data_IF_639251747158
#
_entry.id   IF_639251747158
#
_cell.length_a   1.000
_cell.length_b   1.000
_cell.length_c   1.000
_cell.angle_alpha   90.00
_cell.angle_beta   90.00
_cell.angle_gamma   90.00
#
_symmetry.space_group_name_H-M   'P 1'
#
loop_
_entity.id
_entity.type
_entity.pdbx_description
1 polymer ?
#
# COMPACT_ATOMS: atom_id res chain seq x y z
N UNK A 1 51.44 12.28 -16.80
CA UNK A 1 50.26 12.46 -15.95
C UNK A 1 49.11 13.27 -16.58
N UNK A 2 47.90 12.81 -16.93
CA UNK A 2 46.57 13.03 -17.20
C UNK A 2 45.70 12.50 -16.86
N UNK A 3 44.97 13.11 -15.75
CA UNK A 3 42.90 12.89 -16.18
C UNK A 3 42.54 14.01 -14.91
N UNK A 4 42.28 14.61 -15.01
CA UNK A 4 40.97 15.56 -14.27
C UNK A 4 39.95 15.24 -14.74
N UNK A 5 38.94 14.21 -14.08
CA UNK A 5 38.05 13.61 -14.69
C UNK A 5 36.65 14.75 -13.53
N UNK A 6 36.06 15.75 -14.15
CA UNK A 6 34.96 16.43 -13.61
C UNK A 6 33.73 15.80 -13.28
N UNK A 7 32.73 16.01 -12.73
CA UNK A 7 31.60 14.87 -12.45
C UNK A 7 30.45 15.39 -11.55
N UNK A 8 30.16 16.54 -11.49
CA UNK A 8 29.36 17.40 -10.73
C UNK A 8 28.15 16.71 -10.89
N UNK A 9 27.58 15.85 -9.80
CA UNK A 9 26.45 14.87 -9.45
C UNK A 9 25.28 15.84 -9.16
N UNK A 10 24.54 16.72 -9.61
CA UNK A 10 23.77 17.22 -9.28
C UNK A 10 22.60 16.53 -9.19
N UNK A 11 21.66 15.66 -7.94
CA UNK A 11 21.27 15.11 -7.37
C UNK A 11 19.88 15.82 -7.37
N UNK A 12 19.36 15.41 -9.33
CA UNK A 12 18.08 16.57 -9.04
C UNK A 12 16.80 15.78 -7.35
N UNK A 13 16.56 16.45 -5.99
CA UNK A 13 15.96 16.44 -5.36
C UNK A 13 14.33 16.53 -5.96
N UNK A 14 13.85 15.19 -6.76
CA UNK A 14 12.41 15.24 -6.69
C UNK A 14 11.85 15.08 -5.05
N UNK A 15 11.29 16.40 -5.37
CA UNK A 15 10.68 16.72 -3.87
C UNK A 15 9.01 15.75 -4.69
N UNK A 16 9.05 14.34 -4.22
CA UNK A 16 7.68 13.79 -4.18
C UNK A 16 6.91 14.38 -3.10
N UNK A 17 6.33 15.32 -3.73
CA UNK A 17 5.01 15.87 -2.87
C UNK A 17 3.75 14.84 -2.64
N UNK A 18 4.62 13.75 -1.49
CA UNK A 18 3.61 12.92 -1.24
C UNK A 18 3.53 13.44 -0.01
N UNK A 19 1.63 13.91 -0.52
CA UNK A 19 0.74 14.18 0.13
C UNK A 19 0.90 13.42 1.74
N UNK A 20 0.78 13.91 2.95
CA UNK A 20 1.19 13.56 4.23
C UNK A 20 -0.44 12.91 3.91
N UNK A 21 -0.70 12.07 3.75
CA UNK A 21 -2.11 11.26 4.22
C UNK A 21 -1.83 10.43 5.44
N UNK A 22 -2.81 11.11 6.48
CA UNK A 22 -2.94 10.75 8.04
C UNK A 22 -3.06 9.41 7.72
N UNK A 23 -3.05 8.77 6.82
CA UNK A 23 -3.64 6.86 6.77
C UNK A 23 -2.82 6.08 6.00
N UNK A 24 -1.48 7.03 5.47
CA UNK A 24 -0.78 5.89 5.09
C UNK A 24 0.07 5.35 6.07
N UNK A 25 -0.11 4.83 7.28
CA UNK A 25 -0.04 3.51 7.98
C UNK A 25 -0.70 2.73 7.54
N UNK A 26 -2.01 3.33 8.18
CA UNK A 26 -3.48 2.11 7.70
C UNK A 26 -3.46 1.45 6.24
N UNK A 27 -2.92 2.55 5.14
CA UNK A 27 -2.79 1.69 4.24
C UNK A 27 -1.46 1.17 3.88
N UNK A 28 -0.57 0.73 3.99
CA UNK A 28 0.90 -0.25 4.63
C UNK A 28 0.27 -1.16 5.11
N UNK A 29 -0.52 -1.22 6.28
CA UNK A 29 -1.02 -2.16 6.97
C UNK A 29 -2.23 -2.92 6.14
N UNK A 30 -3.09 -2.47 5.70
CA UNK A 30 -3.82 -2.91 4.89
C UNK A 30 -2.61 -4.05 3.72
N UNK A 31 -2.22 -3.47 2.98
CA UNK A 31 -0.89 -4.29 2.21
C UNK A 31 -0.51 -5.71 3.07
N UNK A 32 0.00 -5.03 4.09
CA UNK A 32 0.80 -6.39 4.99
C UNK A 32 -0.54 -7.28 5.46
N UNK A 33 -1.54 -6.89 5.55
CA UNK A 33 -2.75 -8.03 6.03
C UNK A 33 -3.07 -8.44 4.57
N UNK A 34 -3.23 -8.08 3.38
CA UNK A 34 -3.13 -9.03 2.43
C UNK A 34 -2.09 -10.03 1.89
N UNK A 35 -1.02 -9.44 2.39
CA UNK A 35 0.03 -10.79 2.10
C UNK A 35 0.36 -11.54 3.29
N UNK A 36 -0.93 -11.27 4.41
CA UNK A 36 -0.44 -12.45 5.42
C UNK A 36 -0.95 -13.72 4.81
N UNK A 37 0.11 -14.71 4.51
CA UNK A 37 -0.16 -16.06 4.84
C UNK A 37 -1.26 -17.37 5.87
N UNK A 38 -1.79 -16.07 6.77
CA UNK A 38 -2.69 -16.77 7.86
C UNK A 38 -3.83 -16.73 7.30
N UNK A 39 -4.06 -15.46 6.26
CA UNK A 39 -5.34 -15.74 5.41
C UNK A 39 -5.75 -17.27 4.57
N UNK A 40 -4.68 -17.46 3.82
CA UNK A 40 -4.96 -18.75 3.44
C UNK A 40 -5.17 -19.81 4.34
N UNK A 41 -4.00 -20.00 5.01
CA UNK A 41 -4.34 -21.01 6.58
C UNK A 41 -5.65 -21.33 6.93
N UNK A 42 -6.89 -19.59 7.13
CA UNK A 42 -7.50 -20.16 8.00
C UNK A 42 -8.50 -19.74 6.76
N UNK A 43 -8.22 -20.23 5.17
CA UNK A 43 -9.28 -20.52 4.25
C UNK A 43 -10.02 -19.22 3.53
N UNK A 44 -9.45 -17.99 3.78
CA UNK A 44 -9.77 -16.33 3.54
C UNK A 44 -9.28 -15.87 2.10
N UNK A 45 -9.63 -15.48 1.30
CA UNK A 45 -9.52 -14.80 0.39
C UNK A 45 -8.63 -13.45 0.72
N UNK A 46 -7.54 -12.78 0.29
CA UNK A 46 -6.31 -11.98 0.88
C UNK A 46 -7.31 -10.63 1.15
N UNK A 47 -7.87 -10.06 0.62
CA UNK A 47 -8.71 -9.20 0.44
C UNK A 47 -10.10 -9.17 1.91
N UNK A 48 -9.98 -10.37 1.70
CA UNK A 48 -11.55 -10.65 2.84
C UNK A 48 -11.00 -10.87 4.29
N UNK A 49 -9.87 -11.32 4.86
CA UNK A 49 -9.28 -11.17 5.15
C UNK A 49 -8.51 -10.11 6.36
N UNK A 50 -7.97 -8.88 5.48
CA UNK A 50 -7.30 -7.77 5.36
C UNK A 50 -8.62 -6.95 5.50
N UNK A 51 -9.58 -7.10 5.39
CA UNK A 51 -10.93 -6.32 5.53
C UNK A 51 -11.43 -6.62 6.83
N UNK A 52 -11.67 -7.63 7.16
CA UNK A 52 -12.36 -8.40 8.62
C UNK A 52 -10.72 -7.79 9.84
N UNK A 53 -9.70 -7.78 9.27
CA UNK A 53 -9.11 -7.55 10.56
C UNK A 53 -8.87 -5.71 10.46
N UNK A 54 -8.84 -4.90 9.51
CA UNK A 54 -9.42 -3.70 9.34
C UNK A 54 -10.95 -3.28 10.18
N UNK A 55 -11.61 -3.78 9.89
CA UNK A 55 -13.08 -3.78 10.74
C UNK A 55 -13.10 -4.06 11.89
N UNK A 56 -12.04 -4.37 12.29
CA UNK A 56 -12.07 -4.60 14.12
C UNK A 56 -11.70 -3.68 14.90
N UNK A 57 -11.10 -2.24 14.21
CA UNK A 57 -10.74 -1.15 14.79
C UNK A 57 -11.15 0.21 13.84
N UNK A 58 -12.03 -0.36 12.82
CA UNK A 58 -12.36 0.75 11.69
C UNK A 58 -13.70 0.67 11.76
N UNK A 59 -14.68 1.63 10.66
CA UNK A 59 -15.80 1.56 10.26
C UNK A 59 -15.91 0.80 8.69
N UNK A 60 -16.64 0.03 8.39
CA UNK A 60 -16.95 -0.73 7.28
C UNK A 60 -16.53 0.82 5.91
N UNK A 61 -16.64 1.85 6.26
CA UNK A 61 -16.51 2.77 5.22
C UNK A 61 -14.99 3.25 5.06
N UNK A 62 -14.25 3.00 5.97
CA UNK A 62 -12.96 3.19 6.36
C UNK A 62 -12.21 2.26 5.86
N UNK A 63 -12.27 0.94 6.06
CA UNK A 63 -11.50 0.12 5.93
C UNK A 63 -11.94 -0.32 4.53
N UNK A 64 -12.63 0.07 3.78
CA UNK A 64 -12.81 -0.27 2.30
C UNK A 64 -11.35 0.48 1.70
N UNK A 65 -12.01 1.95 2.01
CA UNK A 65 -11.45 3.41 1.29
C UNK A 65 -10.09 3.38 1.19
N UNK A 66 -9.53 2.89 2.83
CA UNK A 66 -8.09 2.49 3.23
C UNK A 66 -7.48 1.11 2.13
N UNK A 67 -8.29 -0.06 1.95
CA UNK A 67 -8.19 -0.80 1.20
C UNK A 67 -7.81 -0.66 -0.54
N UNK A 68 -8.47 0.17 -1.22
CA UNK A 68 -8.95 1.27 -1.94
C UNK A 68 -7.95 1.80 -2.34
N UNK A 69 -7.41 2.63 -1.77
CA UNK A 69 -6.19 3.36 -1.71
C UNK A 69 -5.08 2.69 -1.50
N UNK A 70 -4.41 1.83 -0.53
CA UNK A 70 -3.20 0.98 -0.15
C UNK A 70 -2.98 -0.19 -1.31
N UNK A 71 -4.03 -0.33 -2.40
CA UNK A 71 -3.68 -1.13 -3.57
C UNK A 71 -3.11 -0.47 -4.72
N UNK A 72 -3.41 0.99 -4.76
CA UNK A 72 -3.41 1.79 -6.12
C UNK A 72 -1.63 2.54 -5.35
N UNK A 73 -1.72 2.92 -4.31
CA UNK A 73 -0.60 3.03 -3.57
C UNK A 73 0.81 2.60 -2.99
N UNK A 74 0.31 1.30 -2.66
CA UNK A 74 1.23 0.28 -1.82
C UNK A 74 1.59 -0.83 -2.32
N UNK A 75 0.22 -1.44 -3.07
CA UNK A 75 0.30 -3.06 -3.53
C UNK A 75 -0.83 -3.14 -4.36
N UNK A 76 -0.16 -2.57 -5.78
CA UNK A 76 -0.79 -2.64 -7.21
C UNK A 76 -1.25 -4.54 -7.38
N UNK A 77 -0.28 -5.22 -6.84
CA UNK A 77 -0.47 -6.66 -7.34
C UNK A 77 -2.15 -7.28 -6.61
N UNK A 78 -2.90 -6.88 -5.61
CA UNK A 78 -3.39 -6.77 -4.66
C UNK A 78 -4.73 -6.14 -5.49
N UNK A 79 -5.31 -5.77 -6.77
CA UNK A 79 -5.92 -4.96 -6.86
C UNK A 79 -7.20 -5.72 -7.23
N UNK A 80 -6.31 -6.49 -8.39
CA UNK A 80 -7.70 -7.86 -8.67
C UNK A 80 -8.18 -8.42 -7.36
N UNK A 81 -7.22 -8.12 -6.57
CA UNK A 81 -8.09 -9.36 -5.13
C UNK A 81 -9.44 -8.55 -4.30
N UNK A 82 -9.82 -7.39 -4.96
CA UNK A 82 -10.86 -6.34 -4.45
C UNK A 82 -11.94 -6.56 -4.90
N UNK A 83 -12.92 -6.25 -4.47
CA UNK A 83 -14.21 -6.35 -5.32
C UNK A 83 -14.36 -5.63 -6.44
N UNK A 84 -14.99 -5.80 -7.28
CA UNK A 84 -14.72 -4.79 -8.61
C UNK A 84 -15.68 -3.30 -8.07
N UNK A 85 -16.46 -3.08 -6.76
CA UNK A 85 -17.01 -1.85 -6.27
C UNK A 85 -15.80 -1.04 -5.72
N UNK A 86 -14.65 -1.84 -5.11
CA UNK A 86 -13.88 -1.00 -4.56
C UNK A 86 -12.22 -0.62 -5.49
N UNK A 87 -12.05 -1.52 -6.30
CA UNK A 87 -11.56 -0.92 -7.43
C UNK A 87 -11.50 0.63 -7.92
#
# INVERSE_FOLDING_TARGET
MKSIAAGGLLLALMFSSGVARADSGDEQQACQLMDDPAAAEQGYAPAEYAFMQLRSRMSAQRARTTMSEAVQDYCPNHLNDLPASWR
#
